data_IF_648591265198
#
_entry.id   IF_648591265198
#
_cell.length_a   1.000
_cell.length_b   1.000
_cell.length_c   1.000
_cell.angle_alpha   90.00
_cell.angle_beta   90.00
_cell.angle_gamma   90.00
#
_symmetry.space_group_name_H-M   'P 1'
#
loop_
_entity.id
_entity.type
_entity.pdbx_description
1 polymer ?
#
# COMPACT_ATOMS: atom_id res chain seq x y z
N UNK A 1 -12.56 37.74 23.72
CA UNK A 1 -11.61 37.95 22.53
C UNK A 1 -10.32 36.87 22.98
N UNK A 2 -10.69 35.51 22.58
CA UNK A 2 -9.92 34.24 22.82
C UNK A 2 -9.76 33.54 21.81
N UNK A 3 -8.10 33.01 21.52
CA UNK A 3 -7.90 32.56 20.53
C UNK A 3 -8.08 31.44 20.16
N UNK A 4 -9.18 30.85 18.97
CA UNK A 4 -9.69 29.61 18.36
C UNK A 4 -8.35 29.37 17.28
N UNK A 5 -7.35 28.94 17.89
CA UNK A 5 -5.85 28.61 17.43
C UNK A 5 -5.95 26.76 16.86
N UNK A 6 -6.48 26.71 15.58
CA UNK A 6 -5.98 26.37 14.48
C UNK A 6 -5.02 24.58 14.56
N UNK A 7 -5.65 23.42 14.90
CA UNK A 7 -4.93 22.74 13.49
C UNK A 7 -5.47 20.90 13.47
N UNK A 8 -6.88 21.28 13.01
CA UNK A 8 -7.24 19.70 12.58
C UNK A 8 -7.97 19.55 11.31
N UNK A 9 -6.82 19.61 9.96
CA UNK A 9 -7.28 20.04 9.25
C UNK A 9 -6.21 19.63 7.82
N UNK A 10 -6.18 18.14 7.41
CA UNK A 10 -5.15 17.78 6.30
C UNK A 10 -6.29 16.47 5.99
N UNK A 11 -6.54 16.41 4.97
CA UNK A 11 -6.83 14.87 3.87
C UNK A 11 -8.12 14.32 4.21
N UNK A 12 -9.26 14.38 3.81
CA UNK A 12 -10.06 14.65 2.70
C UNK A 12 -9.66 13.29 1.86
N UNK A 13 -10.45 12.10 1.87
CA UNK A 13 -10.79 11.31 0.82
C UNK A 13 -10.24 10.82 -0.42
N UNK A 14 -9.77 9.25 -0.04
CA UNK A 14 -9.81 8.22 -1.48
C UNK A 14 -9.77 6.95 -0.65
N UNK A 15 -11.29 5.99 -1.50
CA UNK A 15 -11.26 4.50 -0.99
C UNK A 15 -11.71 3.83 -0.27
N UNK A 16 -13.06 4.25 -0.30
CA UNK A 16 -14.06 2.66 0.08
C UNK A 16 -13.97 1.22 -0.19
N UNK A 17 -13.67 -0.08 0.73
CA UNK A 17 -13.45 -0.90 0.73
C UNK A 17 -12.79 -1.82 1.60
N UNK A 18 -12.77 -2.65 2.78
CA UNK A 18 -12.68 -3.73 2.96
C UNK A 18 -12.16 -3.34 4.61
N UNK A 19 -13.34 -2.90 5.84
CA UNK A 19 -13.02 -3.75 6.78
C UNK A 19 -14.57 -3.84 7.67
N UNK A 20 -15.15 -4.60 6.87
CA UNK A 20 -16.62 -4.75 7.62
C UNK A 20 -16.29 -6.50 7.80
N UNK A 21 -15.12 -7.15 8.63
CA UNK A 21 -15.57 -8.08 8.64
C UNK A 21 -14.03 -8.84 9.80
N UNK A 22 -13.82 -7.45 11.03
CA UNK A 22 -13.59 -7.82 12.25
C UNK A 22 -14.80 -8.29 13.19
N UNK A 23 -15.37 -8.82 13.37
CA UNK A 23 -16.41 -9.29 14.32
C UNK A 23 -15.76 -10.07 15.65
N UNK A 24 -14.40 -10.79 15.10
CA UNK A 24 -13.86 -11.71 16.23
C UNK A 24 -12.89 -11.03 17.53
N UNK A 25 -12.79 -9.61 16.98
CA UNK A 25 -12.02 -8.69 17.57
C UNK A 25 -13.05 -8.12 18.57
N UNK A 26 -13.85 -7.63 18.76
CA UNK A 26 -14.93 -6.71 19.87
C UNK A 26 -15.44 -7.96 20.90
N UNK A 27 -15.76 -9.37 20.41
CA UNK A 27 -15.93 -10.29 21.22
C UNK A 27 -14.97 -10.86 22.57
N UNK A 28 -13.98 -10.14 22.88
CA UNK A 28 -13.40 -10.79 23.53
C UNK A 28 -12.36 -9.55 24.73
N UNK A 29 -13.30 -8.75 25.64
CA UNK A 29 -12.15 -7.72 26.25
C UNK A 29 -11.00 -8.02 27.09
N UNK A 30 -10.70 -9.37 26.75
CA UNK A 30 -9.12 -10.17 27.30
C UNK A 30 -7.74 -10.43 26.61
N UNK A 31 -7.78 -9.72 25.21
CA UNK A 31 -7.07 -9.37 24.42
C UNK A 31 -6.80 -7.94 24.26
N UNK A 32 -5.33 -8.16 24.10
CA UNK A 32 -4.44 -5.92 23.78
C UNK A 32 -3.83 -7.17 22.36
N UNK A 33 -4.14 -6.44 21.42
CA UNK A 33 -3.26 -6.42 20.11
C UNK A 33 -2.18 -5.49 20.00
N UNK A 34 -0.66 -6.02 20.09
CA UNK A 34 0.57 -5.62 20.19
C UNK A 34 1.15 -5.56 19.20
N UNK A 35 0.85 -4.64 18.05
CA UNK A 35 1.29 -4.81 16.99
C UNK A 35 2.74 -4.12 16.81
N UNK A 36 3.26 -5.27 16.09
CA UNK A 36 4.55 -5.24 16.30
C UNK A 36 5.50 -4.81 14.64
N UNK A 37 6.37 -3.76 14.54
CA UNK A 37 6.85 -3.79 13.35
C UNK A 37 7.57 -4.36 12.80
N UNK A 38 7.46 -4.87 11.60
CA UNK A 38 8.99 -5.82 11.35
C UNK A 38 8.63 -7.40 11.04
N UNK A 39 9.89 -7.93 11.09
CA UNK A 39 9.30 -9.24 11.02
C UNK A 39 9.96 -10.16 11.70
N UNK A 40 9.43 -9.61 13.12
CA UNK A 40 9.84 -10.09 14.55
C UNK A 40 8.30 -11.05 14.81
N UNK A 41 8.13 -12.33 14.78
CA UNK A 41 6.44 -12.81 15.44
C UNK A 41 5.92 -12.10 15.98
N UNK A 42 4.54 -12.02 15.50
CA UNK A 42 3.68 -11.51 16.28
C UNK A 42 3.37 -11.83 17.68
N UNK A 43 3.06 -11.20 18.86
CA UNK A 43 2.95 -11.21 20.08
C UNK A 43 1.37 -10.79 20.53
N UNK A 44 0.95 -11.69 20.95
CA UNK A 44 -0.59 -11.27 21.48
C UNK A 44 -0.63 -11.35 22.76
N UNK A 45 -1.03 -10.02 23.74
CA UNK A 45 -1.25 -10.18 24.57
C UNK A 45 -2.63 -10.65 25.15
N UNK A 46 -2.96 -12.03 25.95
CA UNK A 46 -3.76 -12.85 26.50
C UNK A 46 -3.94 -12.53 27.83
N UNK A 47 -4.74 -11.61 28.37
CA UNK A 47 -4.64 -11.97 30.00
C UNK A 47 -5.27 -13.61 29.67
N UNK A 48 -5.20 -14.19 30.67
CA UNK A 48 -5.48 -16.26 31.28
C UNK A 48 -6.10 -15.54 32.60
N UNK A 49 -6.01 -14.75 33.18
CA UNK A 49 -7.13 -14.86 35.12
C UNK A 49 -8.20 -14.84 34.59
N UNK A 50 -8.20 -13.58 33.96
CA UNK A 50 -10.13 -13.48 33.60
C UNK A 50 -10.56 -14.17 33.18
N UNK A 51 -10.31 -14.77 31.82
CA UNK A 51 -10.92 -16.18 31.18
C UNK A 51 -10.88 -16.79 32.16
N UNK A 52 -10.24 -17.24 32.59
CA UNK A 52 -10.08 -18.23 34.11
C UNK A 52 -11.33 -17.91 34.76
N UNK A 53 -11.13 -16.58 35.25
CA UNK A 53 -12.38 -16.20 36.62
C UNK A 53 -13.58 -16.01 36.09
N UNK A 54 -13.92 -15.73 34.71
CA UNK A 54 -15.35 -15.51 33.69
C UNK A 54 -15.78 -16.70 34.05
N UNK A 55 -15.06 -18.11 33.36
CA UNK A 55 -15.46 -19.39 33.45
C UNK A 55 -15.97 -20.02 34.31
N UNK A 56 -15.32 -19.68 35.46
CA UNK A 56 -15.31 -19.44 37.34
C UNK A 56 -16.47 -19.20 37.45
N UNK A 57 -16.95 -17.84 37.13
CA UNK A 57 -17.69 -17.00 37.52
C UNK A 57 -19.18 -17.70 36.57
N UNK A 58 -19.24 -18.60 35.51
CA UNK A 58 -20.06 -19.21 35.00
C UNK A 58 -20.39 -20.60 35.30
N UNK A 59 -20.03 -20.86 36.66
CA UNK A 59 -19.75 -22.02 37.11
C UNK A 59 -18.81 -23.20 36.42
N UNK A 60 -18.09 -22.54 35.98
CA UNK A 60 -16.22 -23.65 35.15
C UNK A 60 -15.55 -24.67 36.13
N UNK A 61 -15.71 -25.51 36.39
CA UNK A 61 -14.45 -25.94 37.74
C UNK A 61 -13.54 -25.37 36.88
N UNK A 62 -12.38 -24.79 37.98
CA UNK A 62 -11.32 -24.34 38.07
C UNK A 62 -10.61 -24.97 36.77
N UNK A 63 -9.70 -26.37 37.40
CA UNK A 63 -9.34 -27.44 36.73
C UNK A 63 -9.85 -27.37 35.11
N UNK A 64 -11.26 -27.49 34.66
CA UNK A 64 -11.35 -27.13 33.19
C UNK A 64 -11.65 -26.13 32.81
N UNK A 65 -12.09 -25.08 33.53
CA UNK A 65 -11.55 -23.59 33.14
C UNK A 65 -10.05 -23.02 32.72
N UNK A 66 -9.24 -23.86 33.20
CA UNK A 66 -8.08 -23.55 32.90
C UNK A 66 -7.52 -24.37 31.44
N UNK A 67 -8.01 -25.51 31.69
CA UNK A 67 -8.23 -26.24 30.15
C UNK A 67 -8.60 -25.60 28.92
N UNK A 68 -9.66 -25.22 29.46
CA UNK A 68 -10.65 -24.25 28.11
C UNK A 68 -9.28 -23.25 27.46
N UNK A 69 -9.42 -22.37 28.41
CA UNK A 69 -8.35 -21.35 28.35
C UNK A 69 -7.27 -21.84 27.35
N UNK A 70 -6.33 -22.67 28.12
CA UNK A 70 -5.54 -23.07 27.01
C UNK A 70 -6.02 -23.65 25.76
N UNK A 71 -6.17 -24.16 25.64
CA UNK A 71 -6.81 -24.73 24.27
C UNK A 71 -7.52 -23.40 23.32
N UNK A 72 -8.25 -22.60 24.03
CA UNK A 72 -8.34 -21.25 23.42
C UNK A 72 -6.91 -20.45 23.19
N UNK A 73 -5.88 -20.73 23.90
CA UNK A 73 -4.77 -19.82 23.88
C UNK A 73 -3.65 -20.32 22.38
N UNK A 74 -3.85 -21.79 22.21
CA UNK A 74 -3.11 -22.56 21.51
C UNK A 74 -3.87 -22.33 20.22
N UNK A 75 -5.47 -22.28 20.11
CA UNK A 75 -5.79 -22.17 18.65
C UNK A 75 -5.70 -20.93 18.40
N UNK A 76 -6.11 -20.21 19.11
CA UNK A 76 -5.38 -18.76 18.80
C UNK A 76 -3.94 -18.40 18.20
N UNK A 77 -2.69 -18.82 19.16
CA UNK A 77 -1.82 -19.23 18.57
C UNK A 77 -1.54 -19.48 17.12
N UNK A 78 -2.15 -20.61 16.89
CA UNK A 78 -1.83 -21.34 15.39
C UNK A 78 -3.02 -20.39 14.46
N UNK A 79 -3.91 -20.32 14.90
CA UNK A 79 -5.01 -19.01 14.29
C UNK A 79 -4.32 -17.70 13.09
N UNK A 80 -3.88 -17.63 14.25
CA UNK A 80 -2.66 -16.10 14.06
C UNK A 80 -1.58 -16.46 13.08
N UNK A 81 -0.61 -17.34 13.32
CA UNK A 81 0.41 -17.68 12.77
C UNK A 81 0.00 -17.87 11.29
N UNK A 82 -0.79 -19.22 11.11
CA UNK A 82 -1.37 -19.37 9.80
C UNK A 82 -1.76 -17.72 8.84
N UNK A 83 -2.39 -16.77 9.65
CA UNK A 83 -3.08 -15.76 8.97
C UNK A 83 -1.89 -14.81 9.08
N UNK A 84 -0.62 -14.90 9.89
CA UNK A 84 0.61 -14.12 9.40
C UNK A 84 1.06 -14.28 8.16
N UNK A 85 1.25 -16.17 7.65
CA UNK A 85 1.88 -16.34 6.86
C UNK A 85 1.14 -15.78 5.41
N UNK A 86 0.00 -15.31 5.38
CA UNK A 86 -1.15 -14.74 4.30
C UNK A 86 -0.66 -13.44 4.24
N UNK A 87 -0.33 -12.73 5.32
CA UNK A 87 -0.33 -10.92 5.08
C UNK A 87 1.01 -10.58 4.88
N UNK A 88 1.33 -9.48 4.09
CA UNK A 88 2.14 -9.04 4.01
C UNK A 88 2.35 -7.58 4.23
N UNK A 89 3.09 -7.35 5.75
CA UNK A 89 3.30 -6.69 6.51
C UNK A 89 3.24 -5.03 5.87
N UNK A 90 2.75 -4.01 6.57
CA UNK A 90 2.40 -2.78 5.95
C UNK A 90 3.69 -1.95 5.44
N UNK A 91 5.20 -2.42 5.96
CA UNK A 91 6.39 -2.05 5.77
C UNK A 91 6.83 -2.39 4.79
N UNK A 92 6.56 -3.78 4.00
CA UNK A 92 6.75 -4.44 3.01
C UNK A 92 5.70 -4.23 2.06
N UNK A 93 4.69 -3.64 2.08
CA UNK A 93 3.86 -3.25 0.90
C UNK A 93 4.24 -1.76 0.97
N UNK A 94 4.30 -1.32 1.62
CA UNK A 94 4.86 0.28 1.23
C UNK A 94 6.20 0.35 0.51
N UNK A 95 7.04 -0.23 0.92
CA UNK A 95 8.60 -0.74 -0.20
C UNK A 95 7.93 -1.23 -1.18
N UNK A 96 6.99 -1.84 -1.36
CA UNK A 96 6.33 -2.96 -2.75
C UNK A 96 5.94 -1.34 -3.73
N UNK A 97 4.64 -0.44 -3.14
CA UNK A 97 4.31 0.35 -3.39
C UNK A 97 5.25 1.43 -4.42
N UNK A 98 6.18 1.95 -3.07
CA UNK A 98 7.42 2.80 -3.94
C UNK A 98 8.24 2.15 -4.96
N UNK A 99 8.55 0.69 -5.21
CA UNK A 99 8.96 0.25 -6.38
C UNK A 99 8.40 0.43 -7.31
N UNK A 100 6.48 -0.12 -7.67
CA UNK A 100 6.18 -0.03 -8.20
C UNK A 100 5.89 1.45 -8.92
N UNK A 101 5.65 2.20 -8.18
CA UNK A 101 5.51 3.42 -8.51
C UNK A 101 6.98 3.90 -9.21
N UNK A 102 8.31 3.50 -8.57
CA UNK A 102 9.10 4.08 -9.39
C UNK A 102 9.55 3.07 -10.76
N UNK A 103 8.89 2.23 -10.79
CA UNK A 103 8.95 1.58 -11.94
C UNK A 103 7.99 1.95 -13.57
N UNK A 104 6.65 2.43 -12.63
CA UNK A 104 5.94 3.15 -13.56
C UNK A 104 6.54 4.60 -14.00
N UNK A 105 6.90 5.56 -13.44
CA UNK A 105 7.83 6.61 -13.03
C UNK A 105 8.52 6.43 -14.94
N UNK A 106 9.71 5.89 -14.12
CA UNK A 106 10.58 5.48 -15.39
C UNK A 106 10.48 4.70 -16.48
N UNK A 107 9.39 3.91 -16.41
CA UNK A 107 8.32 3.47 -18.03
C UNK A 107 7.85 4.93 -18.62
N UNK A 108 7.13 5.37 -17.67
CA UNK A 108 6.46 7.24 -18.19
C UNK A 108 7.71 7.84 -18.74
N UNK A 109 8.80 8.50 -18.10
CA UNK A 109 9.98 8.35 -18.75
C UNK A 109 10.67 8.10 -19.77
N UNK A 110 10.73 7.11 -20.04
CA UNK A 110 11.02 5.98 -21.55
C UNK A 110 10.22 6.62 -22.24
N UNK A 111 9.16 6.39 -22.61
CA UNK A 111 8.25 6.72 -23.29
C UNK A 111 8.09 8.16 -23.81
N UNK A 112 7.89 9.57 -22.84
CA UNK A 112 7.86 10.26 -22.93
C UNK A 112 9.65 10.73 -24.06
N UNK A 113 10.45 10.46 -23.50
CA UNK A 113 11.45 10.88 -24.23
C UNK A 113 11.60 10.20 -25.52
N UNK A 114 11.08 9.11 -26.03
CA UNK A 114 10.80 7.90 -27.25
C UNK A 114 9.62 9.19 -27.83
N UNK A 115 9.11 10.30 -27.21
CA UNK A 115 8.10 10.41 -28.09
C UNK A 115 8.64 12.05 -28.54
N UNK A 116 9.50 12.76 -27.56
CA UNK A 116 10.23 13.73 -27.95
C UNK A 116 11.40 13.27 -28.99
N UNK A 117 12.14 12.15 -29.24
CA UNK A 117 12.67 11.77 -30.37
C UNK A 117 11.91 12.06 -31.30
N UNK A 118 10.47 11.21 -31.16
CA UNK A 118 9.86 11.66 -32.57
C UNK A 118 9.67 13.09 -33.42
N UNK A 119 9.19 13.38 -31.78
CA UNK A 119 8.94 15.42 -32.65
C UNK A 119 10.20 15.93 -33.14
N UNK A 120 11.48 15.62 -32.38
CA UNK A 120 12.52 16.06 -32.93
C UNK A 120 12.78 15.84 -34.51
N UNK A 121 12.74 14.06 -34.28
CA UNK A 121 12.63 13.77 -35.89
C UNK A 121 11.91 14.46 -36.71
N UNK A 122 10.88 14.70 -36.64
CA UNK A 122 9.91 14.94 -37.89
C UNK A 122 10.07 17.07 -37.55
N UNK A 123 10.45 17.50 -36.82
CA UNK A 123 11.00 18.95 -37.42
C UNK A 123 12.17 19.30 -38.15
N UNK A 124 13.46 17.89 -37.93
CA UNK A 124 14.37 18.26 -38.93
C UNK A 124 13.51 17.45 -40.45
N UNK A 125 12.71 16.50 -40.65
CA UNK A 125 12.45 16.38 -41.57
C UNK A 125 11.33 17.83 -42.50
N UNK A 126 10.76 18.59 -41.28
CA UNK A 126 10.03 19.57 -42.20
C UNK A 126 11.02 20.84 -42.66
N UNK A 127 12.26 20.63 -41.82
CA UNK A 127 13.66 21.66 -42.73
C UNK A 127 14.14 21.14 -43.52
N UNK A 128 14.21 19.77 -43.92
CA UNK A 128 14.87 19.41 -44.90
C UNK A 128 14.25 19.51 -46.40
N UNK A 129 12.65 19.28 -45.85
CA UNK A 129 12.39 19.91 -47.05
C UNK A 129 11.80 21.38 -47.40
N UNK A 130 11.98 22.50 -46.77
CA UNK A 130 12.20 23.62 -46.95
C UNK A 130 13.36 24.11 -47.52
N UNK A 131 14.36 23.34 -47.27
CA UNK A 131 15.88 23.29 -48.37
C UNK A 131 15.66 22.65 -49.40
N UNK A 132 15.10 21.63 -49.83
CA UNK A 132 15.14 20.88 -50.99
C UNK A 132 14.34 21.74 -51.62
N UNK A 133 13.25 22.42 -51.34
CA UNK A 133 12.45 22.98 -52.02
C UNK A 133 12.98 24.73 -52.80
N UNK A 134 13.86 25.25 -51.53
CA UNK A 134 14.88 26.30 -51.88
C UNK A 134 15.91 26.00 -52.79
N UNK A 135 16.19 24.80 -52.82
CA UNK A 135 17.28 24.34 -54.00
C UNK A 135 16.74 23.99 -55.25
N UNK A 136 15.56 23.74 -55.49
CA UNK A 136 14.73 23.27 -56.65
C UNK A 136 14.87 24.67 -57.46
N UNK A 137 14.32 25.84 -56.18
CA UNK A 137 14.02 26.73 -57.07
C UNK A 137 15.47 27.88 -57.78
N UNK A 138 16.62 27.67 -56.73
CA UNK A 138 17.74 28.10 -57.30
C UNK A 138 18.33 27.37 -58.84
N UNK A 139 18.25 25.93 -58.49
CA UNK A 139 18.40 25.14 -59.70
C UNK A 139 17.53 25.28 -61.00
N UNK A 140 16.02 25.81 -61.25
CA UNK A 140 15.18 26.55 -62.15
C UNK A 140 15.57 27.78 -62.58
N UNK A 141 15.93 28.44 -61.04
CA UNK A 141 16.43 30.03 -61.91
C UNK A 141 17.97 30.03 -62.64
N UNK A 142 18.81 29.13 -62.52
CA UNK A 142 19.75 28.79 -63.09
C UNK A 142 19.79 27.93 -64.85
N UNK A 143 18.96 27.25 -64.99
CA UNK A 143 18.12 26.70 -65.78
C UNK A 143 17.45 27.65 -67.15
N UNK A 144 17.36 28.83 -66.35
CA UNK A 144 16.33 29.65 -67.39
C UNK A 144 17.08 31.42 -67.51
N UNK A 145 18.56 31.02 -67.95
CA UNK A 145 19.43 32.18 -67.84
C UNK A 145 20.55 31.75 -69.31
#
# INVERSE_FOLDING_TARGET
>A
MTFCKRAFHLCSNHRQSLVKHCDLVSLLPFTRHLSQAGNVKRVFLVDTLGLVRGLEAKGVPSKQAKAITSAITEVLNDSLENVTQSLVPKSEKQKLDLLQESNLSNFKSKVQSSEEGFVHTNEINGDVEKEEEVILDFTVHDSNV
#
